data_IF_152622708794
#
_entry.id   IF_152622708794
#
_cell.length_a   1.000
_cell.length_b   1.000
_cell.length_c   1.000
_cell.angle_alpha   90.00
_cell.angle_beta   90.00
_cell.angle_gamma   90.00
#
_symmetry.space_group_name_H-M   'P 1'
#
loop_
_entity.id
_entity.type
_entity.pdbx_description
1 polymer ?
#
# COMPACT_ATOMS: atom_id res chain seq x y z
N UNK A 1 18.42 -13.08 32.59
CA UNK A 1 19.31 -12.61 31.45
C UNK A 1 19.44 -13.04 30.06
N UNK A 2 19.63 -14.59 29.58
CA UNK A 2 19.71 -14.89 28.68
C UNK A 2 18.00 -15.02 27.81
N UNK A 3 17.77 -15.88 28.23
CA UNK A 3 15.79 -15.83 27.73
C UNK A 3 15.55 -14.34 27.49
N UNK A 4 16.05 -13.02 27.94
CA UNK A 4 15.42 -11.54 27.49
C UNK A 4 15.99 -11.41 26.30
N UNK A 5 17.45 -11.43 26.57
CA UNK A 5 18.20 -11.36 25.05
C UNK A 5 17.44 -12.40 24.04
N UNK A 6 17.61 -13.56 24.41
CA UNK A 6 17.17 -14.86 23.67
C UNK A 6 15.57 -13.95 22.32
N UNK A 7 14.86 -13.69 23.71
CA UNK A 7 13.56 -13.44 23.12
C UNK A 7 13.66 -12.10 22.38
N UNK A 8 14.72 -10.88 22.37
CA UNK A 8 14.40 -9.59 22.30
C UNK A 8 15.66 -9.81 20.96
N UNK A 9 16.31 -10.85 20.79
CA UNK A 9 16.88 -11.22 19.33
C UNK A 9 16.04 -12.38 18.27
N UNK A 10 15.00 -13.01 18.87
CA UNK A 10 14.01 -13.67 18.19
C UNK A 10 12.98 -12.27 17.85
N UNK A 11 12.71 -11.53 18.48
CA UNK A 11 11.56 -10.20 17.70
C UNK A 11 12.78 -9.40 17.30
N UNK A 12 13.95 -9.02 17.10
CA UNK A 12 14.71 -8.41 15.94
C UNK A 12 14.49 -9.11 14.75
N UNK A 13 14.83 -10.52 14.83
CA UNK A 13 14.84 -11.15 13.79
C UNK A 13 13.56 -11.48 13.07
N UNK A 14 12.41 -11.50 13.64
CA UNK A 14 10.96 -11.28 13.31
C UNK A 14 10.33 -10.17 12.63
N UNK A 15 11.36 -9.00 13.20
CA UNK A 15 11.33 -7.77 12.24
C UNK A 15 11.83 -7.55 11.39
N UNK A 16 12.49 -8.31 10.77
CA UNK A 16 13.52 -7.96 9.94
C UNK A 16 14.03 -9.24 9.01
N UNK A 17 13.55 -9.84 7.97
CA UNK A 17 14.62 -11.41 7.37
C UNK A 17 14.69 -11.31 6.05
N UNK A 18 15.83 -11.50 5.53
CA UNK A 18 15.78 -12.32 4.66
C UNK A 18 15.11 -13.16 3.71
N UNK A 19 14.14 -12.60 2.66
CA UNK A 19 13.76 -13.73 1.52
C UNK A 19 14.29 -13.95 0.52
N UNK A 20 13.42 -14.78 -0.58
CA UNK A 20 14.47 -14.98 -2.13
C UNK A 20 13.04 -14.86 -3.11
N UNK A 21 13.07 -13.92 -4.70
CA UNK A 21 12.24 -13.68 -5.30
C UNK A 21 12.82 -14.41 -6.40
N UNK A 22 12.53 -15.29 -6.91
CA UNK A 22 13.25 -15.68 -7.93
C UNK A 22 14.82 -15.67 -7.79
N UNK A 23 15.42 -15.60 -8.66
CA UNK A 23 17.10 -15.35 -8.02
C UNK A 23 17.31 -14.27 -7.43
N UNK A 24 16.80 -13.26 -6.79
CA UNK A 24 16.93 -11.61 -6.30
C UNK A 24 17.04 -12.25 -4.85
N UNK A 25 17.74 -11.67 -4.48
CA UNK A 25 17.79 -11.91 -2.69
C UNK A 25 16.70 -10.30 -2.47
N UNK A 26 15.80 -10.25 -1.06
CA UNK A 26 14.88 -9.90 -1.18
C UNK A 26 15.14 -9.34 0.69
N UNK A 27 15.12 -8.45 0.40
CA UNK A 27 15.05 -8.09 2.45
C UNK A 27 13.50 -7.40 2.89
N UNK A 28 12.80 -8.03 3.80
CA UNK A 28 11.67 -7.84 4.51
C UNK A 28 11.85 -7.44 5.83
N UNK A 29 10.78 -6.35 5.51
CA UNK A 29 10.56 -5.41 7.17
C UNK A 29 9.65 -5.61 7.36
N UNK A 30 9.30 -6.06 8.85
CA UNK A 30 8.07 -6.48 9.71
C UNK A 30 7.61 -5.42 10.64
N UNK A 31 8.29 -4.49 10.87
CA UNK A 31 8.51 -3.44 11.94
C UNK A 31 7.21 -2.41 11.25
N UNK A 32 5.97 -1.79 11.81
CA UNK A 32 4.88 -1.00 10.96
C UNK A 32 5.67 0.47 11.16
N UNK A 33 6.80 0.71 12.56
CA UNK A 33 7.45 2.10 12.63
C UNK A 33 8.01 2.13 11.58
N UNK A 34 9.15 0.94 11.39
CA UNK A 34 10.30 1.25 10.08
C UNK A 34 9.51 1.24 8.84
N UNK A 35 8.27 0.76 8.71
CA UNK A 35 7.90 0.58 7.63
C UNK A 35 7.14 2.01 7.47
N UNK A 36 6.22 2.69 8.47
CA UNK A 36 5.93 3.97 8.66
C UNK A 36 7.31 4.80 7.66
N UNK A 37 8.66 5.12 8.44
CA UNK A 37 9.73 5.85 8.13
C UNK A 37 10.03 5.68 6.66
N UNK A 38 9.57 4.58 6.03
CA UNK A 38 10.26 4.04 4.82
C UNK A 38 9.16 4.54 4.36
N UNK A 39 7.85 4.21 4.37
CA UNK A 39 6.82 4.25 3.16
C UNK A 39 6.50 6.19 3.32
N UNK A 40 7.00 7.39 4.43
CA UNK A 40 6.75 8.21 4.55
C UNK A 40 7.80 9.46 4.29
N UNK A 41 8.65 9.24 4.88
CA UNK A 41 10.22 9.87 5.08
C UNK A 41 10.98 9.91 4.24
N UNK A 42 11.29 8.32 4.16
CA UNK A 42 12.19 8.40 3.17
C UNK A 42 11.73 7.46 1.65
N UNK A 43 10.42 7.96 1.29
CA UNK A 43 9.80 7.24 0.24
C UNK A 43 10.48 7.55 -0.82
N UNK A 44 11.16 8.10 -1.52
CA UNK A 44 11.99 9.18 -2.08
C UNK A 44 13.47 7.81 -2.40
N UNK A 45 13.40 7.70 -1.17
CA UNK A 45 14.92 6.27 -1.83
C UNK A 45 14.72 4.80 -1.77
N UNK A 46 13.42 4.96 -1.64
CA UNK A 46 12.31 3.73 -2.23
C UNK A 46 11.62 3.57 -3.47
N UNK A 47 11.07 4.65 -4.14
CA UNK A 47 10.65 4.61 -5.09
C UNK A 47 10.89 4.27 -6.52
N UNK A 48 11.45 3.37 -6.37
CA UNK A 48 11.85 2.72 -7.94
C UNK A 48 11.94 1.60 -7.61
N UNK A 49 10.64 0.73 -8.37
CA UNK A 49 10.10 -0.31 -8.31
C UNK A 49 11.14 -1.17 -9.25
N UNK A 50 11.23 -2.25 -8.87
CA UNK A 50 11.69 -3.06 -9.41
C UNK A 50 11.65 -3.59 -10.78
N UNK A 51 12.61 -3.37 -11.71
CA UNK A 51 12.49 -3.60 -13.30
C UNK A 51 12.01 -4.43 -13.74
N UNK A 52 12.27 -5.94 -13.05
CA UNK A 52 11.58 -6.60 -13.62
C UNK A 52 9.78 -6.68 -13.71
N UNK A 53 8.92 -6.29 -13.23
CA UNK A 53 7.55 -5.93 -13.45
C UNK A 53 7.25 -6.34 -14.53
N UNK A 54 8.06 -5.43 -15.63
CA UNK A 54 8.01 -5.89 -16.96
C UNK A 54 7.46 -7.60 -17.21
N UNK A 55 5.96 -7.41 -17.57
CA UNK A 55 5.33 -8.43 -17.67
C UNK A 55 5.24 -8.70 -19.18
N UNK A 56 5.99 -8.09 -20.19
CA UNK A 56 5.60 -8.37 -21.83
C UNK A 56 4.39 -7.88 -22.03
N UNK A 57 3.66 -7.73 -21.78
CA UNK A 57 2.39 -7.06 -21.97
C UNK A 57 1.79 -5.49 -21.89
N UNK A 58 1.93 -4.68 -22.78
CA UNK A 58 2.01 -3.27 -22.88
C UNK A 58 1.05 -2.81 -22.03
N UNK A 59 -0.15 -3.34 -21.85
CA UNK A 59 -1.09 -2.85 -20.94
C UNK A 59 -0.93 -2.83 -19.18
N UNK A 60 -0.25 -4.18 -19.11
CA UNK A 60 0.33 -4.42 -17.71
C UNK A 60 1.78 -3.47 -17.51
N UNK A 61 2.57 -3.29 -17.97
CA UNK A 61 3.63 -2.61 -18.57
C UNK A 61 3.11 -1.15 -17.69
N UNK A 62 2.47 -0.68 -18.60
CA UNK A 62 1.88 1.43 -18.05
C UNK A 62 0.78 1.24 -17.05
N UNK A 63 0.25 -0.20 -16.42
CA UNK A 63 -0.33 0.17 -15.04
C UNK A 63 0.36 1.05 -13.90
N UNK A 64 -0.24 1.48 -13.51
CA UNK A 64 0.15 2.81 -12.39
C UNK A 64 0.94 2.05 -11.13
N UNK A 65 1.02 0.66 -11.00
CA UNK A 65 1.51 0.04 -10.11
C UNK A 65 3.18 -0.76 -10.41
N UNK A 66 3.20 -0.31 -11.97
CA UNK A 66 4.70 -0.87 -12.33
C UNK A 66 5.49 -0.31 -13.33
N UNK A 67 4.86 1.22 -13.25
CA UNK A 67 5.66 2.37 -13.72
C UNK A 67 6.55 3.44 -12.87
N UNK A 68 7.35 4.30 -13.47
CA UNK A 68 8.44 4.59 -12.82
C UNK A 68 7.96 5.53 -12.22
N UNK A 69 8.87 6.33 -11.11
CA UNK A 69 8.66 7.71 -10.02
C UNK A 69 7.54 8.71 -10.92
N UNK A 70 8.13 8.84 -11.64
CA UNK A 70 7.66 10.36 -12.36
C UNK A 70 6.57 9.96 -12.75
N UNK A 71 6.29 8.83 -13.78
CA UNK A 71 4.95 8.47 -14.63
C UNK A 71 3.89 7.98 -13.29
N UNK A 72 4.46 7.71 -12.22
CA UNK A 72 3.62 7.23 -10.63
C UNK A 72 3.12 8.34 -10.88
N UNK A 73 3.97 9.25 -10.14
CA UNK A 73 3.00 10.59 -9.50
C UNK A 73 2.08 11.62 -10.71
N UNK A 74 2.72 11.71 -12.03
CA UNK A 74 1.49 12.09 -12.95
C UNK A 74 0.08 11.23 -12.94
N UNK A 75 0.25 9.99 -13.48
CA UNK A 75 -0.98 9.30 -13.01
C UNK A 75 -1.68 9.67 -11.89
N UNK A 76 -0.98 9.24 -10.33
CA UNK A 76 -1.62 9.30 -9.66
C UNK A 76 -1.83 10.89 -9.55
N UNK A 77 -1.59 12.06 -9.81
CA UNK A 77 -2.19 13.32 -9.11
C UNK A 77 -3.06 13.46 -10.72
N UNK A 78 -3.72 12.97 -11.75
CA UNK A 78 -4.89 12.88 -12.41
C UNK A 78 -5.79 11.70 -11.96
N UNK A 79 -5.43 10.57 -11.20
CA UNK A 79 -6.45 9.91 -10.75
C UNK A 79 -6.94 10.06 -9.27
N UNK A 80 -6.20 10.74 -8.48
CA UNK A 80 -6.33 10.82 -6.83
C UNK A 80 -7.86 11.68 -6.73
N UNK A 81 -8.32 13.03 -7.94
CA UNK A 81 -9.39 13.29 -7.39
C UNK A 81 -10.95 12.87 -8.01
N UNK A 82 -10.43 11.48 -8.44
CA UNK A 82 -11.41 10.51 -8.96
C UNK A 82 -12.14 10.09 -7.16
N UNK A 83 -11.25 9.56 -6.69
CA UNK A 83 -11.70 8.82 -5.50
C UNK A 83 -11.86 10.12 -3.89
N UNK A 84 -12.67 11.05 -4.73
CA UNK A 84 -13.21 11.58 -3.25
C UNK A 84 -14.65 10.80 -3.05
N UNK A 85 -14.68 10.81 -1.29
CA UNK A 85 -15.87 10.53 -0.83
C UNK A 85 -17.15 10.79 -1.31
N UNK A 86 -17.26 11.71 -1.62
CA UNK A 86 -18.65 12.15 -2.51
C UNK A 86 -18.44 11.29 -3.85
N UNK A 87 -17.69 10.93 -4.60
CA UNK A 87 -17.30 10.35 -6.19
C UNK A 87 -17.58 8.60 -5.39
N UNK A 88 -16.96 8.32 -4.57
CA UNK A 88 -16.82 6.87 -4.38
C UNK A 88 -18.47 6.61 -3.55
N UNK A 89 -19.16 7.54 -2.81
CA UNK A 89 -20.65 7.29 -2.62
C UNK A 89 -21.50 7.15 -3.84
N UNK A 90 -21.39 7.89 -4.68
CA UNK A 90 -22.19 8.25 -5.87
C UNK A 90 -21.35 6.43 -6.63
N UNK A 91 -20.34 6.08 -6.73
CA UNK A 91 -20.25 4.37 -7.42
C UNK A 91 -20.71 3.75 -6.77
N UNK A 92 -20.76 3.69 -4.83
CA UNK A 92 -21.30 2.58 -4.53
C UNK A 92 -22.61 2.73 -4.58
N UNK A 93 -23.37 3.47 -4.52
CA UNK A 93 -24.98 3.94 -4.26
C UNK A 93 -25.72 3.32 -5.94
N UNK A 94 -24.66 3.09 -7.01
CA UNK A 94 -24.80 2.97 -8.10
C UNK A 94 -25.00 1.25 -8.56
N UNK A 95 -23.77 0.54 -8.04
CA UNK A 95 -23.19 -0.62 -8.32
C UNK A 95 -23.76 -1.93 -7.38
N UNK A 96 -24.20 -1.09 -5.76
CA UNK A 96 -24.11 -1.81 -4.55
C UNK A 96 -25.59 -1.56 -3.65
N UNK A 97 -26.41 -1.45 -4.73
CA UNK A 97 -28.23 -1.41 -4.08
C UNK A 97 -28.32 -2.85 -4.14
N UNK A 98 -28.13 -3.27 -4.60
CA UNK A 98 -28.14 -5.13 -4.79
C UNK A 98 -27.87 -5.92 -3.50
N UNK A 99 -27.27 -4.92 -2.64
CA UNK A 99 -27.33 -5.90 -1.15
C UNK A 99 -26.81 -4.74 -0.18
N UNK A 100 -27.68 -4.13 0.84
CA UNK A 100 -27.65 -3.23 1.51
C UNK A 100 -26.60 -4.13 2.32
N UNK A 101 -24.95 -4.10 2.70
CA UNK A 101 -24.40 -4.97 3.65
C UNK A 101 -24.36 -3.30 4.68
N UNK A 102 -24.30 -4.21 6.22
CA UNK A 102 -24.11 -3.47 6.85
C UNK A 102 -22.63 -2.45 7.11
N UNK A 103 -21.48 -3.02 6.50
CA UNK A 103 -20.87 -2.34 6.33
C UNK A 103 -20.81 -1.95 5.40
N UNK A 104 -20.38 -1.54 4.35
CA UNK A 104 -20.62 -0.26 3.64
C UNK A 104 -21.86 0.61 4.13
N UNK A 105 -22.23 0.98 5.06
CA UNK A 105 -23.29 1.49 5.73
C UNK A 105 -22.36 2.65 6.92
N UNK A 106 -21.33 1.47 7.55
CA UNK A 106 -20.48 2.12 8.68
C UNK A 106 -19.54 2.62 7.97
N UNK A 107 -18.98 2.46 6.99
CA UNK A 107 -17.57 3.32 6.51
C UNK A 107 -17.94 4.51 5.52
N UNK A 108 -19.69 4.50 5.21
CA UNK A 108 -19.62 5.83 4.82
C UNK A 108 -20.35 6.90 5.52
N UNK A 109 -20.80 6.63 7.02
CA UNK A 109 -21.48 7.04 7.79
C UNK A 109 -20.43 7.71 8.66
N UNK A 110 -18.94 6.54 9.21
CA UNK A 110 -18.46 7.13 10.32
C UNK A 110 -17.52 8.24 9.95
N UNK A 111 -17.29 8.86 8.94
CA UNK A 111 -16.35 9.61 8.21
C UNK A 111 -17.35 11.19 8.81
N UNK A 112 -18.27 11.50 9.07
CA UNK A 112 -18.49 12.53 9.67
C UNK A 112 -18.63 13.14 11.09
N UNK A 113 -18.21 12.07 11.89
CA UNK A 113 -17.68 12.61 13.49
C UNK A 113 -17.07 13.30 13.60
N UNK A 114 -16.01 13.88 13.07
CA UNK A 114 -14.54 14.73 12.67
C UNK A 114 -14.71 15.88 11.79
N UNK A 115 -15.68 16.81 12.10
CA UNK A 115 -15.92 18.14 12.06
C UNK A 115 -16.41 18.73 12.79
N UNK A 116 -16.32 18.95 14.06
CA UNK A 116 -16.36 20.29 14.96
C UNK A 116 -15.72 20.48 15.89
#
# INVERSE_FOLDING_TARGET
MLQVTLALVFLLIVLIFCSYEGFVPALVVGDPLLLRDIYVKDFKSFSDRIVSNATGNPLWDKMMLNTPEEEWKATRTMMSPVFTTSRLKAMITKNCTLRPTNICTRLLLGGEKKAS
#
